data_IF_170672866778
#
_entry.id   IF_170672866778
#
_cell.length_a   1.000
_cell.length_b   1.000
_cell.length_c   1.000
_cell.angle_alpha   90.00
_cell.angle_beta   90.00
_cell.angle_gamma   90.00
#
_symmetry.space_group_name_H-M   'P 1'
#
loop_
_entity.id
_entity.type
_entity.pdbx_description
1 polymer ?
#
# COMPACT_ATOMS: atom_id res chain seq x y z
N UNK A 1 -4.42 12.51 -12.06
CA UNK A 1 -3.51 13.12 -10.84
C UNK A 1 -2.27 12.84 -11.29
N UNK A 2 -1.34 13.93 -11.31
CA UNK A 2 -0.14 13.32 -11.29
C UNK A 2 1.45 14.55 -10.46
N UNK A 3 2.14 13.48 -10.00
CA UNK A 3 3.03 14.41 -9.38
C UNK A 3 4.58 14.68 -10.52
N UNK A 4 4.42 14.06 -11.59
CA UNK A 4 5.30 13.72 -12.97
C UNK A 4 4.98 14.78 -13.37
N UNK A 5 5.74 15.90 -14.07
CA UNK A 5 5.73 17.10 -15.15
C UNK A 5 5.38 16.68 -16.25
N UNK A 6 5.96 15.49 -16.74
CA UNK A 6 6.11 14.76 -17.94
C UNK A 6 5.05 13.90 -18.45
N UNK A 7 4.21 13.55 -17.78
CA UNK A 7 2.86 12.64 -17.23
C UNK A 7 1.88 13.80 -17.37
N UNK A 8 1.43 14.92 -17.26
CA UNK A 8 0.46 15.55 -17.27
C UNK A 8 -0.45 15.10 -18.42
N UNK A 9 -1.78 14.41 -18.59
CA UNK A 9 -2.94 14.45 -19.32
C UNK A 9 -3.30 15.93 -19.47
N UNK A 10 -4.19 16.26 -20.57
CA UNK A 10 -5.31 16.89 -20.70
C UNK A 10 -6.37 16.79 -19.54
N UNK A 11 -6.90 18.02 -19.20
CA UNK A 11 -7.79 18.17 -18.21
C UNK A 11 -7.33 17.44 -16.49
N UNK A 12 -5.88 17.07 -16.52
CA UNK A 12 -5.10 16.47 -15.31
C UNK A 12 -4.87 17.43 -14.21
N UNK A 13 -4.78 16.76 -12.95
CA UNK A 13 -4.50 17.60 -11.93
C UNK A 13 -2.80 17.52 -11.42
N UNK A 14 -2.29 18.86 -11.45
CA UNK A 14 -0.56 18.66 -11.24
C UNK A 14 -0.74 18.77 -9.98
N UNK A 15 0.34 18.18 -9.33
CA UNK A 15 0.44 18.26 -7.43
C UNK A 15 2.18 18.50 -7.77
N UNK A 16 2.87 19.85 -7.55
CA UNK A 16 4.34 20.07 -7.60
C UNK A 16 4.42 19.62 -5.85
N UNK A 17 5.67 18.79 -5.85
CA UNK A 17 5.97 18.40 -4.79
C UNK A 17 7.73 18.91 -4.66
N UNK A 18 7.70 18.79 -3.56
CA UNK A 18 9.08 19.40 -2.98
C UNK A 18 10.01 18.59 -2.37
N UNK A 19 10.91 18.19 -3.29
CA UNK A 19 12.10 16.92 -3.15
C UNK A 19 13.25 17.86 -2.95
N UNK A 20 14.23 17.01 -2.12
CA UNK A 20 15.65 17.37 -1.58
C UNK A 20 16.49 18.14 -2.59
N UNK A 21 16.67 17.90 -3.64
CA UNK A 21 16.70 18.29 -5.09
C UNK A 21 16.08 19.38 -5.89
N UNK A 22 14.60 18.72 -6.11
CA UNK A 22 14.04 19.83 -7.38
C UNK A 22 12.38 20.35 -6.32
N UNK A 23 12.89 21.53 -6.90
CA UNK A 23 11.07 21.99 -6.63
C UNK A 23 10.46 22.15 -7.46
N UNK A 24 9.38 21.32 -7.18
CA UNK A 24 8.32 20.71 -8.73
C UNK A 24 7.78 21.99 -9.13
N UNK A 25 7.07 23.13 -7.99
CA UNK A 25 6.21 24.09 -8.15
C UNK A 25 7.08 24.97 -9.98
N UNK A 26 7.83 24.42 -10.34
CA UNK A 26 9.03 25.96 -11.70
C UNK A 26 8.54 25.02 -12.62
N UNK A 27 7.86 23.83 -12.28
CA UNK A 27 7.06 23.34 -13.90
C UNK A 27 5.79 23.20 -13.75
N UNK A 28 4.87 23.76 -12.64
CA UNK A 28 3.68 24.73 -12.92
C UNK A 28 3.55 25.84 -14.70
N UNK A 29 4.16 26.05 -15.05
CA UNK A 29 3.91 26.99 -16.53
C UNK A 29 3.57 25.96 -17.27
N UNK A 30 5.46 25.02 -17.78
CA UNK A 30 5.10 23.65 -18.74
C UNK A 30 3.71 22.93 -18.51
N UNK A 31 3.21 22.60 -17.31
CA UNK A 31 2.24 22.11 -16.93
C UNK A 31 0.89 22.15 -17.90
N UNK A 32 0.97 23.53 -17.59
CA UNK A 32 -0.47 24.24 -17.61
C UNK A 32 -0.28 24.49 -19.79
N UNK A 33 0.95 24.72 -19.78
CA UNK A 33 0.58 24.79 -21.03
C UNK A 33 0.25 23.43 -22.12
N UNK A 34 1.13 22.18 -21.25
CA UNK A 34 0.47 20.94 -21.62
C UNK A 34 -0.66 20.56 -21.30
N UNK A 35 -2.15 21.20 -21.08
CA UNK A 35 -3.16 21.49 -21.14
C UNK A 35 -3.82 20.89 -19.47
N UNK A 36 -2.70 21.00 -18.67
CA UNK A 36 -3.30 20.76 -17.06
C UNK A 36 -4.50 21.78 -16.26
N UNK A 37 -5.50 20.63 -15.68
CA UNK A 37 -6.82 21.29 -15.40
C UNK A 37 -6.84 22.88 -14.28
N UNK A 38 -5.71 22.16 -13.56
CA UNK A 38 -5.51 22.89 -12.43
C UNK A 38 -4.26 22.71 -11.78
N UNK A 39 -3.34 23.02 -10.69
CA UNK A 39 -2.33 22.70 -10.11
C UNK A 39 -2.76 23.04 -8.44
N UNK A 40 -2.09 22.21 -7.78
CA UNK A 40 -1.94 22.68 -6.27
C UNK A 40 -0.93 23.34 -6.72
N UNK A 41 -0.76 24.27 -4.95
CA UNK A 41 1.08 25.04 -4.88
C UNK A 41 0.63 25.05 -3.38
N UNK A 42 1.78 25.19 -2.45
CA UNK A 42 2.39 25.42 -1.40
C UNK A 42 2.64 26.79 -1.20
N UNK A 43 2.56 27.59 -1.94
CA UNK A 43 2.75 29.44 -2.10
C UNK A 43 1.96 29.56 -3.08
N UNK A 44 1.39 31.36 -2.75
CA UNK A 44 1.07 32.01 -3.79
C UNK A 44 1.64 31.94 -4.75
N UNK A 45 0.82 32.21 -5.89
CA UNK A 45 1.28 31.88 -7.56
C UNK A 45 0.81 33.26 -8.08
N UNK A 46 1.87 35.05 -7.76
CA UNK A 46 1.46 35.82 -8.27
C UNK A 46 1.11 35.60 -9.65
N UNK A 47 0.20 36.84 -10.10
CA UNK A 47 0.15 36.91 -11.55
C UNK A 47 -0.39 35.43 -12.52
N UNK A 48 -0.87 34.59 -11.56
CA UNK A 48 -1.17 33.13 -12.05
C UNK A 48 -2.37 33.47 -13.15
N UNK A 49 -2.49 32.92 -14.08
CA UNK A 49 -3.62 32.81 -15.18
C UNK A 49 -4.13 31.58 -15.45
N UNK A 50 -3.82 30.57 -14.69
CA UNK A 50 -4.60 29.35 -14.47
C UNK A 50 -5.04 28.92 -12.83
N UNK A 51 -6.18 28.23 -13.07
CA UNK A 51 -6.60 27.79 -11.77
C UNK A 51 -5.43 26.87 -10.66
N UNK A 52 -5.62 27.05 -9.55
CA UNK A 52 -4.99 26.23 -8.56
C UNK A 52 -5.05 26.57 -7.25
N UNK A 53 -5.05 25.30 -6.60
CA UNK A 53 -5.62 25.45 -5.13
C UNK A 53 -4.23 25.53 -4.07
N UNK A 54 -4.17 26.83 -3.34
CA UNK A 54 -3.28 26.86 -2.47
C UNK A 54 -3.67 25.79 -0.99
N UNK A 55 -2.24 24.97 -0.61
CA UNK A 55 -2.40 23.74 0.08
C UNK A 55 -0.82 24.10 1.29
N UNK A 56 -1.33 23.91 2.51
CA UNK A 56 -0.17 23.89 3.75
C UNK A 56 1.31 22.57 2.96
N UNK A 57 0.67 21.58 2.49
CA UNK A 57 1.66 20.95 2.18
C UNK A 57 1.32 20.29 0.67
N UNK A 58 1.76 19.97 -0.43
CA UNK A 58 1.23 19.16 -1.39
C UNK A 58 1.30 17.51 -1.20
N UNK A 59 2.09 17.26 -0.51
CA UNK A 59 2.31 15.79 -0.04
C UNK A 59 1.26 15.17 0.48
N UNK A 60 1.18 15.92 1.74
CA UNK A 60 0.13 15.86 2.76
C UNK A 60 -1.08 16.02 1.98
N UNK A 61 -1.70 16.83 0.95
CA UNK A 61 -3.11 17.12 -0.24
C UNK A 61 -2.66 15.48 -0.79
N UNK A 62 -1.85 15.27 -1.45
CA UNK A 62 -1.89 13.71 -2.25
C UNK A 62 -2.47 12.76 -1.62
N UNK A 63 -1.91 12.56 0.03
CA UNK A 63 -2.30 11.42 0.71
C UNK A 63 -3.82 11.80 0.97
N UNK A 64 -4.09 12.91 1.54
CA UNK A 64 -5.88 13.27 2.05
C UNK A 64 -6.52 13.16 0.31
N UNK A 65 -6.20 13.35 -0.11
CA UNK A 65 -7.42 13.21 -2.22
C UNK A 65 -7.24 11.40 -2.27
N UNK A 66 -6.25 10.90 -2.06
CA UNK A 66 -6.28 9.55 -2.20
C UNK A 66 -6.62 8.75 -1.03
N UNK A 67 -6.77 9.16 0.34
CA UNK A 67 -7.62 8.49 1.37
C UNK A 67 -9.23 9.07 0.49
N UNK A 68 -9.60 10.17 0.25
CA UNK A 68 -11.30 10.51 0.23
C UNK A 68 -11.57 9.55 -0.67
N UNK A 69 -10.87 9.88 -1.99
CA UNK A 69 -10.81 9.04 -3.47
C UNK A 69 -11.47 7.41 -2.78
N UNK A 70 -10.53 6.83 -2.33
CA UNK A 70 -10.69 5.23 -2.27
C UNK A 70 -12.06 4.86 -1.10
N UNK A 71 -11.99 6.13 -0.43
CA UNK A 71 -13.72 6.08 0.52
C UNK A 71 -14.64 6.34 -0.57
N UNK A 72 -14.54 6.83 -1.57
CA UNK A 72 -15.60 6.66 -2.59
C UNK A 72 -15.80 5.78 -2.97
N UNK A 73 -15.01 5.25 -3.98
CA UNK A 73 -14.76 3.89 -3.98
C UNK A 73 -15.44 2.71 -3.32
N UNK A 74 -15.41 2.64 -2.32
CA UNK A 74 -16.06 1.61 -1.61
C UNK A 74 -15.76 0.14 -1.75
N UNK A 75 -14.37 -0.16 -2.37
CA UNK A 75 -14.25 -1.74 -2.45
C UNK A 75 -13.25 -1.69 -1.24
N UNK A 76 -13.06 -3.35 -1.67
CA UNK A 76 -12.37 -4.49 -0.56
C UNK A 76 -10.53 -3.81 -0.75
N UNK A 77 -9.96 -3.93 0.36
CA UNK A 77 -8.68 -3.47 0.15
C UNK A 77 -7.65 -4.84 0.51
N UNK A 78 -6.77 -5.09 -0.19
CA UNK A 78 -6.19 -6.05 1.08
C UNK A 78 -4.33 -5.20 0.89
N UNK A 79 -4.28 -5.02 2.26
CA UNK A 79 -2.88 -4.45 2.52
C UNK A 79 -1.98 -5.40 2.87
N UNK A 80 -0.84 -5.11 1.98
CA UNK A 80 0.80 -5.97 2.24
C UNK A 80 1.99 -5.25 2.55
N UNK A 81 2.17 -5.96 3.74
CA UNK A 81 3.53 -5.38 4.27
C UNK A 81 4.17 -6.96 4.93
N UNK A 82 5.50 -6.36 5.08
CA UNK A 82 6.93 -7.26 5.49
C UNK A 82 8.26 -6.84 5.37
N UNK A 83 9.22 -7.90 5.71
CA UNK A 83 10.47 -7.04 5.68
C UNK A 83 11.01 -7.66 3.87
N UNK A 84 10.79 -9.03 3.66
CA UNK A 84 10.82 -9.57 2.67
C UNK A 84 9.81 -10.17 1.73
N UNK A 85 9.45 -10.24 1.21
CA UNK A 85 8.20 -11.35 0.24
C UNK A 85 7.07 -10.06 0.03
N UNK A 86 6.98 -9.43 0.11
CA UNK A 86 5.82 -8.48 -0.53
C UNK A 86 5.31 -8.33 -1.93
N UNK A 87 6.66 -8.19 -2.24
CA UNK A 87 6.25 -7.90 -3.97
C UNK A 87 5.24 -9.15 -4.75
N UNK A 88 6.55 -10.50 -4.01
CA UNK A 88 5.61 -11.72 -4.71
C UNK A 88 4.40 -12.10 -3.94
N UNK A 89 4.12 -11.97 -2.45
CA UNK A 89 3.04 -11.98 -1.81
C UNK A 89 1.78 -10.95 -2.81
N UNK A 90 1.81 -9.98 -2.85
CA UNK A 90 1.15 -9.13 -3.64
C UNK A 90 0.62 -9.70 -5.23
N UNK A 91 1.93 -9.99 -6.00
CA UNK A 91 1.28 -10.94 -7.04
C UNK A 91 0.57 -11.97 -7.33
N UNK A 92 0.90 -12.71 -6.15
CA UNK A 92 -0.02 -14.44 -6.09
C UNK A 92 -1.31 -13.71 -5.65
N UNK A 93 -2.06 -13.08 -5.07
CA UNK A 93 -2.72 -12.66 -4.14
C UNK A 93 -3.52 -12.14 -4.86
N UNK A 94 -3.22 -10.92 -5.79
CA UNK A 94 -3.35 -10.32 -6.80
C UNK A 94 -4.35 -11.48 -8.54
N UNK A 95 -3.16 -12.33 -8.58
CA UNK A 95 -3.11 -13.29 -9.51
C UNK A 95 -4.72 -14.47 -9.29
N UNK A 96 -4.75 -14.76 -7.91
CA UNK A 96 -6.03 -15.54 -7.52
C UNK A 96 -7.07 -14.31 -7.52
N UNK A 97 -7.15 -13.50 -7.37
CA UNK A 97 -8.29 -12.27 -6.89
C UNK A 97 -8.81 -11.92 -8.28
N UNK A 98 -7.65 -12.54 -9.16
CA UNK A 98 -8.36 -11.48 -11.04
C UNK A 98 -8.46 -12.93 -11.59
N UNK A 99 -9.30 -14.09 -10.70
CA UNK A 99 -10.03 -15.31 -10.99
C UNK A 99 -11.47 -14.97 -11.54
N UNK A 100 -11.76 -13.88 -10.23
CA UNK A 100 -12.98 -13.81 -10.53
C UNK A 100 -13.66 -11.73 -9.95
N UNK A 101 -12.47 -10.85 -9.83
CA UNK A 101 -12.70 -9.63 -9.32
C UNK A 101 -11.76 -9.11 -10.44
N UNK A 102 -12.13 -7.65 -11.33
CA UNK A 102 -11.37 -6.62 -11.68
C UNK A 102 -10.60 -6.36 -10.51
N UNK A 103 -9.37 -6.38 -10.76
CA UNK A 103 -8.42 -6.47 -9.02
C UNK A 103 -6.75 -5.57 -9.62
N UNK A 104 -7.04 -4.05 -9.18
CA UNK A 104 -6.18 -3.55 -9.02
C UNK A 104 -5.05 -3.49 -8.36
N UNK A 105 -3.64 -3.95 -8.99
CA UNK A 105 -2.27 -3.64 -7.26
C UNK A 105 -1.61 -2.80 -8.06
N UNK A 106 -0.64 -2.95 -6.63
CA UNK A 106 0.39 -1.90 -6.54
C UNK A 106 1.59 -1.94 -7.72
N UNK A 107 1.79 -1.16 -8.79
CA UNK A 107 2.77 -1.93 -9.63
C UNK A 107 3.99 -1.17 -9.32
N UNK A 108 4.84 -2.57 -9.41
CA UNK A 108 6.41 -1.99 -9.21
C UNK A 108 6.99 -2.02 -7.54
N UNK A 109 7.59 -0.72 -7.18
CA UNK A 109 7.73 -0.26 -5.94
C UNK A 109 7.04 1.04 -5.56
N UNK A 110 5.51 1.46 -5.73
CA UNK A 110 4.68 2.50 -5.50
C UNK A 110 4.44 2.12 -4.08
N UNK A 111 5.15 1.96 -2.97
CA UNK A 111 4.43 1.50 -1.67
C UNK A 111 4.81 1.97 -0.70
N UNK A 112 5.27 3.56 -0.55
CA UNK A 112 5.83 4.63 0.03
C UNK A 112 4.74 5.66 -0.03
N UNK A 113 5.08 6.34 0.83
CA UNK A 113 3.94 7.49 1.31
C UNK A 113 3.65 8.60 -0.39
N UNK A 114 4.07 8.35 -1.27
CA UNK A 114 4.21 8.90 -2.32
C UNK A 114 3.65 7.86 -3.50
N UNK A 115 3.86 6.69 -3.34
CA UNK A 115 3.10 5.74 -4.20
C UNK A 115 2.28 5.13 -4.70
N UNK A 116 1.96 5.14 -3.08
CA UNK A 116 0.77 4.31 -2.37
C UNK A 116 -0.59 4.90 -3.22
N UNK A 117 -0.40 6.76 -2.98
CA UNK A 117 -1.62 7.62 -3.51
C UNK A 117 -1.71 7.53 -5.09
N UNK A 118 -0.66 7.47 -5.55
CA UNK A 118 -0.44 7.30 -7.25
C UNK A 118 -0.84 6.26 -7.51
N UNK A 119 -0.78 4.79 -6.70
CA UNK A 119 -1.35 4.35 -6.84
C UNK A 119 -2.70 3.50 -6.89
N UNK A 120 -3.59 4.45 -5.94
CA UNK A 120 -4.97 4.75 -5.67
C UNK A 120 -5.55 5.61 -6.87
N UNK A 121 -4.57 6.58 -7.04
CA UNK A 121 -5.75 7.30 -8.69
C UNK A 121 -5.46 6.47 -9.52
N UNK A 122 -5.27 5.38 -10.12
CA UNK A 122 -5.01 4.37 -10.81
C UNK A 122 -6.69 3.63 -10.77
N UNK A 123 -7.21 3.73 -9.48
CA UNK A 123 -8.13 2.48 -9.54
C UNK A 123 -9.57 3.48 -10.12
N UNK A 124 -10.57 2.82 -10.87
CA UNK A 124 -11.23 3.52 -11.88
C UNK A 124 -12.51 2.52 -10.94
N UNK A 125 -14.13 3.03 -11.32
CA UNK A 125 -15.81 2.32 -10.47
C UNK A 125 -15.39 1.08 -11.20
N UNK A 126 -14.69 0.14 -12.40
CA UNK A 126 -14.86 -0.71 -12.85
C UNK A 126 -14.10 -1.83 -11.69
N UNK A 127 -13.08 -0.91 -10.81
CA UNK A 127 -12.28 -2.28 -9.82
C UNK A 127 -13.03 -2.19 -8.57
N UNK A 128 -12.90 -4.01 -8.32
CA UNK A 128 -13.89 -4.53 -7.63
C UNK A 128 -12.91 -5.22 -6.42
N UNK A 129 -11.77 -4.43 -6.50
CA UNK A 129 -10.90 -4.89 -5.65
C UNK A 129 -9.35 -4.32 -5.59
N UNK A 130 -8.98 -3.47 -4.33
CA UNK A 130 -7.10 -3.20 -4.57
C UNK A 130 -6.30 -4.63 -3.84
N UNK A 131 -5.13 -4.45 -4.16
CA UNK A 131 -4.23 -5.00 -3.38
C UNK A 131 -2.79 -4.05 -4.00
N UNK A 132 -2.38 -3.53 -1.90
CA UNK A 132 -1.86 -2.57 -1.88
C UNK A 132 -0.42 -3.10 -1.16
N UNK A 133 0.64 -3.18 -1.66
CA UNK A 133 1.62 -3.45 -1.23
C UNK A 133 2.25 -1.99 -0.23
N UNK A 134 2.49 -2.03 0.53
CA UNK A 134 2.86 -0.95 2.16
C UNK A 134 4.16 -1.18 2.48
N UNK A 135 5.40 -0.64 2.26
CA UNK A 135 7.17 -0.60 2.92
C UNK A 135 7.34 0.65 3.55
N UNK A 136 7.59 0.38 4.70
CA UNK A 136 7.99 1.49 5.33
C UNK A 136 9.82 1.18 5.92
N UNK A 137 10.52 2.58 6.43
CA UNK A 137 11.22 2.41 6.75
C UNK A 137 11.63 2.91 8.04
N UNK A 138 10.36 3.67 8.78
CA UNK A 138 10.77 4.43 10.33
C UNK A 138 8.82 4.24 10.33
N UNK A 139 9.10 4.40 12.18
CA UNK A 139 7.62 4.65 12.47
C UNK A 139 6.85 5.17 12.32
N UNK A 140 5.51 5.39 12.27
CA UNK A 140 4.52 6.07 11.76
C UNK A 140 4.46 6.24 10.50
N UNK A 141 5.24 5.57 9.63
CA UNK A 141 4.79 5.05 7.96
C UNK A 141 3.65 4.57 7.64
N UNK A 142 3.62 3.38 8.59
CA UNK A 142 2.51 2.63 8.40
C UNK A 142 1.54 3.13 8.63
N UNK A 143 1.45 3.63 9.86
CA UNK A 143 -0.06 4.47 10.15
C UNK A 143 -0.58 5.08 9.06
N UNK A 144 0.36 6.14 8.41
CA UNK A 144 0.41 7.00 7.46
C UNK A 144 -0.25 6.44 5.92
N UNK A 145 0.51 5.20 5.72
CA UNK A 145 0.07 4.30 4.83
C UNK A 145 -1.60 3.82 4.79
N UNK A 146 -1.79 3.51 5.81
CA UNK A 146 -2.98 2.28 6.70
C UNK A 146 -3.90 3.21 6.78
N UNK A 147 -3.71 4.58 6.83
CA UNK A 147 -5.02 5.43 7.49
C UNK A 147 -5.76 5.97 5.79
N UNK A 148 -4.47 6.02 4.82
CA UNK A 148 -4.86 6.04 3.31
C UNK A 148 -5.69 4.27 2.75
N UNK A 149 -5.01 3.59 2.97
CA UNK A 149 -5.38 2.04 2.26
C UNK A 149 -7.06 1.68 3.34
N UNK A 150 -7.01 2.18 4.80
CA UNK A 150 -8.31 1.29 5.64
C UNK A 150 -8.36 -0.35 5.13
N UNK A 151 -7.91 -1.04 4.92
CA UNK A 151 -7.20 -2.47 4.41
C UNK A 151 -8.71 -3.44 4.96
N UNK A 152 -9.25 -3.78 4.43
CA UNK A 152 -10.63 -5.02 5.08
C UNK A 152 -9.48 -5.81 5.46
N UNK A 153 -8.73 -6.67 4.99
CA UNK A 153 -7.35 -7.49 4.67
C UNK A 153 -6.36 -7.07 5.29
N UNK A 154 -5.49 -7.16 6.30
CA UNK A 154 -3.97 -6.72 6.01
C UNK A 154 -3.22 -8.63 6.46
N UNK A 155 -2.00 -7.91 5.52
CA UNK A 155 -1.05 -9.96 5.45
C UNK A 155 0.46 -9.30 5.65
N UNK A 156 0.65 -9.83 6.75
CA UNK A 156 2.90 -9.62 7.34
C UNK A 156 2.97 -10.98 6.73
N UNK A 157 3.78 -10.49 5.89
CA UNK A 157 4.83 -11.82 5.37
C UNK A 157 5.94 -12.30 6.48
N UNK A 158 6.68 -11.53 6.97
CA UNK A 158 8.13 -11.61 8.11
C UNK A 158 8.21 -10.54 8.78
N UNK A 159 8.83 -10.62 9.53
CA UNK A 159 9.82 -9.88 10.65
C UNK A 159 11.37 -9.76 10.10
N UNK A 160 11.95 -9.40 9.36
CA UNK A 160 13.00 -9.53 9.58
C UNK A 160 14.38 -8.44 9.92
N UNK A 161 15.45 -8.07 9.53
CA UNK A 161 16.32 -7.00 9.94
C UNK A 161 16.28 -5.56 9.02
N UNK A 162 15.11 -5.52 7.94
CA UNK A 162 15.12 -4.24 7.36
C UNK A 162 15.21 -2.88 8.15
N UNK A 163 15.80 -1.93 7.90
CA UNK A 163 15.46 -0.35 8.47
C UNK A 163 16.08 -0.44 9.93
N UNK A 164 17.03 -1.30 10.45
CA UNK A 164 17.41 -1.59 12.31
C UNK A 164 17.88 -0.20 12.22
N UNK A 165 18.88 0.73 11.33
CA UNK A 165 18.90 2.17 11.60
C UNK A 165 17.90 2.97 12.07
N UNK A 166 16.59 2.98 11.88
CA UNK A 166 15.58 3.56 12.26
C UNK A 166 14.63 3.19 13.11
N UNK A 167 14.36 1.80 13.30
CA UNK A 167 13.70 0.50 13.75
C UNK A 167 14.22 0.17 15.10
N UNK A 168 15.55 0.13 14.99
CA UNK A 168 16.47 -0.15 16.19
C UNK A 168 16.54 -1.97 16.08
N UNK A 169 15.63 -2.70 16.04
CA UNK A 169 15.86 -4.06 16.49
C UNK A 169 14.48 -4.38 15.95
N UNK A 170 14.03 -6.17 15.44
CA UNK A 170 13.05 -6.91 15.16
C UNK A 170 12.06 -6.53 15.86
N UNK A 171 12.13 -6.07 17.36
CA UNK A 171 10.67 -5.69 18.29
C UNK A 171 10.33 -4.59 17.55
N UNK A 172 11.43 -3.44 16.81
CA UNK A 172 10.80 -2.12 16.45
C UNK A 172 10.37 -2.60 15.12
N UNK A 173 10.86 -3.26 14.49
CA UNK A 173 10.35 -3.85 12.94
C UNK A 173 8.91 -4.37 13.31
N UNK A 174 8.77 -5.14 14.06
CA UNK A 174 7.27 -5.64 14.52
C UNK A 174 6.33 -4.54 14.84
N UNK A 175 6.94 -3.90 15.73
CA UNK A 175 5.82 -2.44 16.56
C UNK A 175 5.72 -1.52 15.16
N UNK A 176 6.69 -1.65 13.94
CA UNK A 176 6.34 -0.29 13.21
C UNK A 176 5.60 -0.72 12.27
N UNK A 177 5.50 -2.37 11.76
CA UNK A 177 4.75 -2.93 10.81
C UNK A 177 3.14 -3.10 11.44
N UNK A 178 2.64 -3.67 12.72
CA UNK A 178 2.03 -3.63 13.38
C UNK A 178 0.77 -2.35 13.09
N UNK A 179 1.80 -1.12 13.30
CA UNK A 179 0.58 -0.37 13.47
C UNK A 179 -0.41 -0.06 12.49
N UNK A 180 -0.38 -0.57 11.40
CA UNK A 180 -1.22 -1.30 9.85
C UNK A 180 -2.83 -1.80 11.01
N UNK A 181 -2.69 -2.23 12.11
CA UNK A 181 -3.97 -3.08 12.41
C UNK A 181 -4.99 -1.82 13.56
N UNK A 182 -4.09 -0.85 13.45
CA UNK A 182 -5.43 0.64 13.57
C UNK A 182 -6.21 0.93 12.69
N UNK A 183 -6.57 0.04 11.39
CA UNK A 183 -7.11 0.94 10.18
C UNK A 183 -7.54 -0.69 9.78
N UNK A 184 -6.75 -1.98 9.91
CA UNK A 184 -7.82 -2.66 9.67
C UNK A 184 -8.92 -2.95 9.80
N UNK A 185 -10.45 -3.40 9.00
CA UNK A 185 -11.34 -3.30 9.35
C UNK A 185 -12.38 -5.24 9.81
N UNK A 186 -11.71 -6.38 9.15
CA UNK A 186 -12.25 -7.37 9.10
C UNK A 186 -10.85 -8.19 9.14
N UNK A 187 -9.94 -8.62 8.75
CA UNK A 187 -8.81 -9.90 8.99
C UNK A 187 -7.56 -9.43 9.01
N UNK A 188 -7.35 -10.13 9.86
CA UNK A 188 -5.23 -10.11 10.19
C UNK A 188 -4.74 -11.27 9.97
N UNK A 189 -4.02 -11.71 9.02
CA UNK A 189 -2.90 -12.30 8.02
C UNK A 189 -2.03 -12.78 8.30
N UNK A 190 -1.12 -13.63 9.28
CA UNK A 190 0.31 -13.41 9.59
C UNK A 190 0.59 -14.57 9.45
N UNK A 191 2.25 -14.69 8.99
CA UNK A 191 3.54 -15.46 8.80
C UNK A 191 3.31 -16.41 10.21
N UNK A 192 2.61 -17.84 10.26
CA UNK A 192 2.79 -18.62 11.63
C UNK A 192 4.57 -19.34 11.98
N UNK A 193 5.00 -19.41 10.87
CA UNK A 193 6.32 -19.60 10.82
C UNK A 193 7.25 -18.54 11.38
N UNK A 194 7.35 -17.45 10.92
CA UNK A 194 7.52 -16.12 11.65
C UNK A 194 7.72 -16.35 13.69
N UNK A 195 8.90 -16.12 14.24
CA UNK A 195 9.01 -16.34 15.26
C UNK A 195 8.06 -15.06 16.03
N UNK A 196 8.53 -13.92 15.66
CA UNK A 196 7.85 -12.76 16.15
C UNK A 196 6.37 -12.49 15.82
N UNK A 197 5.97 -13.18 14.63
CA UNK A 197 4.26 -12.82 14.19
C UNK A 197 3.62 -13.58 14.74
N UNK A 198 3.97 -14.94 15.20
CA UNK A 198 3.23 -16.03 15.83
C UNK A 198 2.94 -15.61 17.65
N UNK A 199 3.58 -14.58 17.99
CA UNK A 199 3.83 -14.44 19.31
C UNK A 199 2.24 -12.81 19.22
N UNK A 200 2.13 -12.81 17.98
CA UNK A 200 1.00 -11.75 17.94
C UNK A 200 -0.97 -12.29 18.03
N UNK A 201 -1.27 -12.23 19.19
CA UNK A 201 -2.90 -13.14 20.03
C UNK A 201 -3.85 -12.25 19.24
N UNK A 202 -4.01 -11.26 19.54
CA UNK A 202 -5.45 -10.47 19.01
C UNK A 202 -4.98 -9.20 18.97
N UNK A 203 -5.61 -8.40 18.06
CA UNK A 203 -5.95 -6.98 18.99
C UNK A 203 -7.38 -5.99 17.79
N UNK A 204 -8.12 -5.85 18.92
CA UNK A 204 -9.49 -5.27 18.66
C UNK A 204 -10.43 -6.19 18.85
N UNK A 205 -9.78 -7.34 18.98
CA UNK A 205 -11.37 -8.10 19.62
C UNK A 205 -10.98 -8.99 17.97
N UNK A 206 -9.79 -8.69 16.89
CA UNK A 206 -9.66 -9.44 16.25
C UNK A 206 -8.59 -10.98 16.18
N UNK A 207 -9.00 -12.01 16.25
CA UNK A 207 -7.95 -13.18 16.17
C UNK A 207 -7.02 -13.20 14.59
N UNK A 208 -5.94 -13.10 14.98
CA UNK A 208 -5.08 -13.50 13.62
C UNK A 208 -5.28 -14.69 12.66
N UNK A 209 -5.57 -14.83 11.92
CA UNK A 209 -5.55 -16.27 10.99
C UNK A 209 -3.95 -16.30 10.28
N UNK A 210 -3.36 -17.54 11.10
CA UNK A 210 -1.83 -18.03 10.76
C UNK A 210 -1.84 -18.75 9.61
N UNK A 211 -1.25 -18.52 8.65
CA UNK A 211 -0.22 -19.63 7.78
C UNK A 211 1.34 -20.04 7.75
N UNK A 212 0.74 -21.06 7.29
CA UNK A 212 2.60 -21.78 7.55
C UNK A 212 2.60 -22.71 7.88
N UNK A 213 3.10 -23.78 8.55
CA UNK A 213 3.29 -25.02 9.18
C UNK A 213 3.29 -25.09 9.98
N UNK A 214 3.27 -24.09 11.12
CA UNK A 214 3.29 -24.30 12.37
C UNK A 214 2.28 -25.18 13.35
N UNK A 215 2.05 -25.35 14.42
CA UNK A 215 1.08 -25.87 15.26
C UNK A 215 -0.39 -24.78 15.33
N UNK A 216 0.01 -23.74 15.09
CA UNK A 216 -0.85 -22.17 15.65
C UNK A 216 -1.84 -21.98 13.61
N UNK A 217 -0.98 -22.83 12.97
CA UNK A 217 -1.52 -22.36 11.48
C UNK A 217 -2.69 -22.79 11.08
N UNK A 218 -3.53 -21.83 10.83
CA UNK A 218 -4.70 -22.54 10.26
C UNK A 218 -5.05 -22.38 8.84
N UNK A 219 -4.10 -22.02 7.89
CA UNK A 219 -3.88 -22.38 6.49
C UNK A 219 -2.36 -23.08 6.08
N UNK A 220 -2.29 -24.09 5.86
CA UNK A 220 -1.44 -24.99 5.79
C UNK A 220 -0.93 -25.52 4.47
N UNK A 221 -0.07 -25.86 4.12
CA UNK A 221 0.70 -26.29 2.51
C UNK A 221 1.41 -28.04 2.86
N UNK A 222 0.32 -28.56 1.87
CA UNK A 222 1.19 -29.85 2.04
C UNK A 222 0.81 -30.41 0.75
N UNK A 223 1.77 -31.84 1.12
CA UNK A 223 2.00 -32.35 -1.01
C UNK A 223 2.58 -31.50 -1.52
N UNK A 224 3.74 -30.93 -1.14
CA UNK A 224 4.65 -29.88 -1.99
C UNK A 224 5.43 -30.36 -2.88
N UNK A 225 5.24 -30.67 -4.11
CA UNK A 225 6.05 -30.83 -5.43
C UNK A 225 6.80 -29.85 -6.46
N UNK A 226 8.16 -29.60 -6.33
CA UNK A 226 9.06 -28.67 -6.64
C UNK A 226 9.08 -29.43 -8.51
N UNK A 227 8.56 -28.55 -9.20
CA UNK A 227 8.93 -28.90 -10.65
C UNK A 227 10.45 -27.84 -11.19
N UNK A 228 10.61 -27.39 -10.43
CA UNK A 228 11.99 -26.42 -10.88
C UNK A 228 11.25 -25.38 -11.57
N UNK A 229 11.73 -24.73 -12.67
CA UNK A 229 11.39 -23.68 -13.80
C UNK A 229 9.85 -24.21 -14.18
N UNK A 230 9.32 -25.16 -14.23
CA UNK A 230 7.73 -25.35 -14.41
C UNK A 230 6.65 -25.55 -13.49
N UNK A 231 7.06 -24.62 -12.40
CA UNK A 231 6.40 -24.39 -11.24
C UNK A 231 6.15 -25.15 -10.48
N UNK A 232 5.00 -25.24 -9.03
CA UNK A 232 5.04 -25.99 -7.99
C UNK A 232 3.57 -26.34 -7.89
N UNK A 233 3.55 -27.60 -7.22
CA UNK A 233 2.31 -28.07 -6.86
C UNK A 233 1.82 -28.50 -5.28
N UNK A 234 0.93 -27.90 -4.84
CA UNK A 234 0.45 -28.10 -3.43
C UNK A 234 -0.67 -28.22 -2.86
N UNK A 235 -1.35 -29.37 -2.35
CA UNK A 235 -2.86 -29.09 -1.28
C UNK A 235 -2.70 -28.10 -0.37
N UNK A 236 -3.68 -27.01 -0.73
CA UNK A 236 -3.91 -25.91 0.73
C UNK A 236 -5.17 -26.40 1.70
N UNK A 237 -4.27 -26.61 2.62
CA UNK A 237 -5.42 -27.28 3.86
C UNK A 237 -5.92 -26.30 4.80
N UNK A 238 -7.04 -26.07 4.94
CA UNK A 238 -7.61 -25.25 6.28
C UNK A 238 -8.26 -25.85 7.17
N UNK A 239 -7.56 -25.58 8.24
CA UNK A 239 -7.92 -26.03 8.96
C UNK A 239 -8.94 -25.14 10.70
N UNK A 240 -10.28 -25.64 10.50
CA UNK A 240 -10.85 -24.97 11.32
C UNK A 240 -11.81 -24.27 10.65
N UNK A 241 -13.21 -23.55 10.65
CA UNK A 241 -13.74 -22.46 9.87
C UNK A 241 -13.11 -21.08 10.49
N UNK A 242 -12.72 -20.88 8.95
CA UNK A 242 -12.53 -19.35 8.71
C UNK A 242 -13.44 -18.45 8.65
#
# INVERSE_FOLDING_TARGET
ITTDSRKVEKGGLFVPVVGERVDAHRFIPQVMEAGALATLSERTLEGADHPYIQVGSSLQAVKDIAEFYLEQLDIPVVGITGSVGKTSTKEVIASVLKEKYCTLKTQGNFNNELGLPLTVFRLRDEDEIAVLEMGISDFGEMTRLAKIAKPDTCVITNIGTCHLENLGDRDGVLKAKTEIFQYVKRNIVLNGDDDKLSTVKEYNGMQPVFFGNGENASVTCENVESRGLKGMSCDICLKGKI
#
